data_IF_120475536788
#
_entry.id   IF_120475536788
#
_cell.length_a   1.000
_cell.length_b   1.000
_cell.length_c   1.000
_cell.angle_alpha   90.00
_cell.angle_beta   90.00
_cell.angle_gamma   90.00
#
_symmetry.space_group_name_H-M   'P 1'
#
loop_
_entity.id
_entity.type
_entity.pdbx_description
1 polymer ?
#
# COMPACT_ATOMS: atom_id res chain seq x y z
N UNK A 1 8.53 34.73 -17.08
CA UNK A 1 7.28 33.22 -16.86
C UNK A 1 7.80 31.61 -16.84
N UNK A 2 9.33 31.77 -16.23
CA UNK A 2 10.14 30.43 -15.51
C UNK A 2 9.83 30.17 -14.24
N UNK A 3 9.04 31.29 -13.61
CA UNK A 3 8.63 31.03 -12.06
C UNK A 3 7.33 30.44 -11.82
N UNK A 4 6.44 30.51 -12.77
CA UNK A 4 4.95 29.38 -12.24
C UNK A 4 4.93 28.04 -12.54
N UNK A 5 5.97 27.46 -13.92
CA UNK A 5 5.61 26.15 -14.28
C UNK A 5 6.79 25.51 -12.92
N UNK A 6 7.71 26.18 -12.09
CA UNK A 6 8.38 25.64 -10.57
C UNK A 6 7.70 25.63 -9.65
N UNK A 7 6.63 26.67 -9.60
CA UNK A 7 5.76 27.14 -8.45
C UNK A 7 5.00 25.68 -8.86
N UNK A 8 4.35 25.43 -9.73
CA UNK A 8 3.18 24.22 -9.53
C UNK A 8 3.77 22.72 -9.30
N UNK A 9 4.99 22.30 -10.03
CA UNK A 9 6.18 21.28 -9.59
C UNK A 9 5.90 21.58 -8.10
N UNK A 10 6.33 22.12 -7.55
CA UNK A 10 6.77 22.16 -5.99
C UNK A 10 5.47 21.67 -5.54
N UNK A 11 4.62 22.64 -5.69
CA UNK A 11 3.61 22.07 -4.99
C UNK A 11 2.67 21.13 -4.93
N UNK A 12 2.97 20.35 -5.97
CA UNK A 12 2.29 19.11 -6.28
C UNK A 12 3.26 18.31 -5.26
N UNK A 13 4.57 17.94 -5.05
CA UNK A 13 5.30 18.03 -4.49
C UNK A 13 5.45 17.86 -2.90
N UNK A 14 5.58 19.47 -2.49
CA UNK A 14 4.82 19.65 -1.23
C UNK A 14 3.56 18.88 -0.90
N UNK A 15 2.45 19.24 -1.92
CA UNK A 15 1.46 18.40 -1.23
C UNK A 15 1.61 16.84 -1.06
N UNK A 16 2.09 16.32 -1.66
CA UNK A 16 2.47 15.06 -1.60
C UNK A 16 2.88 14.63 -0.24
N UNK A 17 4.28 15.32 0.13
CA UNK A 17 4.96 15.35 1.44
C UNK A 17 3.86 15.59 2.74
N UNK A 18 3.73 16.67 2.68
CA UNK A 18 2.28 17.23 3.81
C UNK A 18 1.22 15.87 4.06
N UNK A 19 0.94 15.67 2.81
CA UNK A 19 -0.19 14.23 2.89
C UNK A 19 0.51 13.04 3.26
N UNK A 20 1.16 12.65 3.13
CA UNK A 20 2.37 11.48 3.62
C UNK A 20 2.22 11.71 5.76
N UNK A 21 2.92 12.83 5.88
CA UNK A 21 2.99 13.88 6.94
C UNK A 21 1.55 13.32 7.73
N UNK A 22 0.77 14.13 7.52
CA UNK A 22 -0.76 13.80 8.02
C UNK A 22 -1.41 12.88 8.14
N UNK A 23 -0.77 11.66 7.37
CA UNK A 23 -1.31 10.61 6.78
C UNK A 23 -0.76 9.52 8.55
N UNK A 24 0.64 10.06 8.01
CA UNK A 24 1.54 8.76 9.32
C UNK A 24 0.31 8.87 10.78
N UNK A 25 0.67 11.10 10.75
CA UNK A 25 -0.40 11.47 12.21
C UNK A 25 -1.53 10.85 12.74
N UNK A 26 -2.35 10.69 11.76
CA UNK A 26 -3.84 9.90 11.66
C UNK A 26 -3.54 8.78 11.97
N UNK A 27 -2.63 7.99 11.08
CA UNK A 27 -2.51 6.34 11.36
C UNK A 27 -1.84 5.59 12.84
N UNK A 28 -0.71 6.34 12.98
CA UNK A 28 0.01 6.16 14.16
C UNK A 28 -0.62 6.26 15.64
N UNK A 29 -1.95 6.75 15.40
CA UNK A 29 -2.46 6.65 16.97
C UNK A 29 -2.40 7.00 18.04
N UNK A 30 -2.29 7.16 19.02
CA UNK A 30 -1.83 7.53 20.68
C UNK A 30 -1.25 5.51 20.41
N UNK A 31 -0.34 5.81 20.87
CA UNK A 31 0.07 4.64 21.71
C UNK A 31 0.31 3.09 21.02
N UNK A 32 0.35 2.73 19.39
CA UNK A 32 0.38 1.87 19.10
C UNK A 32 1.91 1.62 18.83
N UNK A 33 2.46 0.09 18.86
CA UNK A 33 3.45 -0.24 18.56
C UNK A 33 3.26 -0.27 16.71
N UNK A 34 2.64 -0.17 15.70
CA UNK A 34 2.74 -0.32 14.65
C UNK A 34 1.48 -0.03 14.04
N UNK A 35 2.05 0.76 13.00
CA UNK A 35 1.09 2.61 12.18
C UNK A 35 0.65 1.24 11.03
N UNK A 36 -0.36 1.77 10.40
CA UNK A 36 -1.07 0.97 9.16
C UNK A 36 -0.40 0.95 8.18
N UNK A 37 0.88 1.96 8.10
CA UNK A 37 1.54 2.19 7.12
C UNK A 37 3.46 1.05 7.02
N UNK A 38 3.38 0.14 8.41
CA UNK A 38 4.03 -0.98 8.44
C UNK A 38 3.60 -2.02 7.58
N UNK A 39 4.92 -2.50 6.80
CA UNK A 39 5.17 -3.44 6.04
C UNK A 39 3.99 -4.82 6.48
N UNK A 40 3.91 -5.11 7.72
CA UNK A 40 2.73 -6.15 7.83
C UNK A 40 1.08 -5.67 7.63
N UNK A 41 1.01 -4.30 8.07
CA UNK A 41 -0.84 -4.41 7.80
C UNK A 41 -0.56 -3.80 6.06
N UNK A 42 0.44 -3.22 5.12
CA UNK A 42 0.66 -2.64 4.16
C UNK A 42 0.42 -4.33 3.25
N UNK A 43 1.23 -5.65 3.59
CA UNK A 43 0.37 -6.97 3.19
C UNK A 43 -0.51 -7.64 3.16
N UNK A 44 -1.25 -6.98 4.95
CA UNK A 44 -2.66 -7.54 4.74
C UNK A 44 -3.61 -6.65 4.09
N UNK A 45 -3.27 -5.56 3.84
CA UNK A 45 -4.37 -4.65 2.94
C UNK A 45 -4.30 -5.39 1.19
N UNK A 46 -2.92 -6.10 0.85
CA UNK A 46 -2.57 -5.79 -0.32
C UNK A 46 -3.70 -7.59 -0.83
N UNK A 47 -3.39 -8.50 0.38
CA UNK A 47 -3.83 -9.21 0.33
C UNK A 47 -5.44 -9.36 0.58
N UNK A 48 -6.08 -8.46 1.27
CA UNK A 48 -7.45 -8.29 1.17
C UNK A 48 -8.23 -7.62 0.15
N UNK A 49 -7.53 -7.23 -0.87
CA UNK A 49 -7.60 -6.93 -2.15
C UNK A 49 -7.56 -7.64 -3.02
N UNK A 50 -6.93 -8.56 -3.34
CA UNK A 50 -6.43 -9.40 -4.31
C UNK A 50 -6.31 -10.92 -4.27
N UNK A 51 -7.08 -11.85 -3.14
CA UNK A 51 -7.59 -12.81 -2.68
C UNK A 51 -5.74 -13.72 -2.80
N UNK A 52 -5.29 -13.64 -3.24
CA UNK A 52 -3.60 -13.89 -3.61
C UNK A 52 -2.87 -13.19 -4.33
N UNK A 53 -1.47 -13.60 -3.95
CA UNK A 53 -0.62 -12.63 -3.88
C UNK A 53 0.83 -13.47 -3.83
N UNK A 54 1.50 -13.25 -5.17
CA UNK A 54 2.68 -13.52 -5.04
C UNK A 54 3.92 -12.93 -4.24
N UNK A 55 5.03 -13.52 -3.73
CA UNK A 55 5.86 -13.17 -3.54
C UNK A 55 6.86 -11.83 -3.82
N UNK A 56 6.78 -12.27 -5.41
CA UNK A 56 7.13 -11.48 -6.25
C UNK A 56 6.68 -9.67 -7.07
N UNK A 57 5.13 -9.99 -6.61
CA UNK A 57 3.95 -8.83 -6.59
C UNK A 57 4.23 -7.99 -5.32
N UNK A 58 4.29 -8.50 -4.44
CA UNK A 58 4.92 -8.08 -2.50
C UNK A 58 6.01 -7.52 -2.64
N UNK A 59 7.02 -7.75 -3.82
CA UNK A 59 8.44 -7.28 -3.35
C UNK A 59 8.35 -6.00 -4.23
N UNK A 60 7.32 -5.72 -5.44
CA UNK A 60 7.37 -4.76 -6.61
C UNK A 60 6.35 -3.81 -5.89
N UNK A 61 5.39 -4.07 -4.88
CA UNK A 61 4.24 -3.32 -4.13
C UNK A 61 4.88 -2.62 -3.46
N UNK A 62 5.11 -3.20 -2.38
CA UNK A 62 6.11 -2.49 -1.59
C UNK A 62 7.87 -1.76 -1.68
N UNK A 63 8.22 -2.48 -2.80
CA UNK A 63 9.56 -1.75 -3.28
C UNK A 63 10.68 -2.31 -1.75
N UNK A 64 10.35 -3.79 -1.19
CA UNK A 64 11.20 -4.04 -0.85
C UNK A 64 12.16 -5.22 -1.25
N UNK A 65 13.51 -5.73 0.32
CA UNK A 65 14.29 -6.72 -0.33
C UNK A 65 13.79 -7.92 -0.11
N UNK A 66 14.06 -8.81 -1.35
CA UNK A 66 13.32 -10.36 -1.20
C UNK A 66 14.02 -10.72 0.46
N UNK A 67 14.46 -10.48 0.79
CA UNK A 67 15.13 -11.13 2.36
C UNK A 67 14.31 -10.83 3.32
N UNK A 68 13.99 -9.23 3.45
CA UNK A 68 12.71 -8.85 4.15
C UNK A 68 11.54 -9.08 4.35
N UNK A 69 10.91 -9.44 2.90
CA UNK A 69 9.87 -10.20 2.85
C UNK A 69 10.14 -11.67 3.15
N UNK A 70 11.03 -12.80 2.88
CA UNK A 70 11.02 -13.82 3.44
C UNK A 70 10.75 -13.86 4.99
N UNK A 71 11.68 -13.05 5.59
CA UNK A 71 11.27 -12.42 7.00
C UNK A 71 10.19 -12.46 7.57
N UNK A 72 9.43 -11.09 6.94
CA UNK A 72 8.59 -10.81 7.80
C UNK A 72 7.31 -11.83 6.93
N UNK A 73 7.59 -12.41 6.13
CA UNK A 73 6.10 -13.59 5.51
C UNK A 73 6.50 -15.06 6.60
N UNK A 74 7.34 -15.25 6.82
CA UNK A 74 7.58 -16.22 8.10
C UNK A 74 7.15 -15.92 9.15
N UNK A 75 7.29 -14.59 9.60
CA UNK A 75 6.61 -14.08 11.40
C UNK A 75 5.40 -14.19 11.02
N UNK A 76 4.32 -13.72 9.53
CA UNK A 76 2.93 -13.56 9.45
C UNK A 76 2.36 -14.76 9.38
N UNK A 77 3.37 -15.82 8.96
CA UNK A 77 2.34 -17.33 8.79
C UNK A 77 2.54 -17.75 9.94
N UNK A 78 3.93 -17.61 11.02
CA UNK A 78 3.83 -17.85 12.29
C UNK A 78 2.61 -17.47 13.25
N UNK A 79 2.24 -15.87 13.07
CA UNK A 79 1.53 -15.65 13.94
C UNK A 79 0.13 -15.87 13.04
N UNK A 80 -0.47 -16.37 12.61
CA UNK A 80 -1.32 -17.30 11.80
C UNK A 80 -2.13 -15.88 10.99
N UNK A 81 -1.66 -15.05 10.62
CA UNK A 81 -1.65 -13.76 9.52
C UNK A 81 -2.36 -13.81 8.43
N UNK A 82 -0.86 -15.07 7.36
CA UNK A 82 -1.37 -15.09 6.61
C UNK A 82 -1.05 -16.57 6.12
N UNK A 83 -1.56 -17.14 4.59
CA UNK A 83 -1.06 -18.69 5.04
C UNK A 83 -0.66 -18.94 3.27
N UNK A 84 0.24 -19.61 3.02
CA UNK A 84 1.31 -19.70 2.13
C UNK A 84 0.85 -21.42 1.09
N UNK A 85 0.65 -20.87 -0.02
CA UNK A 85 0.20 -22.35 -0.91
C UNK A 85 1.18 -22.28 -2.16
N UNK A 86 1.48 -23.35 -2.48
CA UNK A 86 2.08 -23.63 -3.61
C UNK A 86 0.95 -23.53 -4.88
N UNK A 87 0.97 -23.25 -5.79
CA UNK A 87 0.33 -23.06 -7.66
C UNK A 87 -0.02 -24.88 -7.77
N UNK A 88 -0.83 -25.03 -8.53
CA UNK A 88 -1.56 -26.18 -8.58
C UNK A 88 -0.76 -25.99 -10.26
N UNK A 89 -0.65 -25.10 -10.68
CA UNK A 89 -0.27 -25.63 -12.11
C UNK A 89 1.51 -25.43 -12.31
N UNK A 90 2.21 -24.52 -11.40
CA UNK A 90 3.62 -24.49 -11.05
C UNK A 90 3.66 -24.78 -10.06
N UNK A 91 4.55 -26.10 -9.78
CA UNK A 91 4.42 -26.30 -7.87
C UNK A 91 6.01 -25.11 -7.56
N UNK A 92 6.62 -24.45 -8.66
CA UNK A 92 7.93 -23.87 -7.37
C UNK A 92 7.33 -22.52 -7.78
N UNK A 93 6.00 -21.99 -7.73
CA UNK A 93 5.41 -21.04 -7.83
C UNK A 93 4.54 -20.77 -6.20
N UNK A 94 4.90 -20.14 -5.15
CA UNK A 94 3.83 -20.02 -4.13
C UNK A 94 3.15 -18.52 -4.10
N UNK A 95 2.14 -18.47 -3.34
CA UNK A 95 1.78 -17.49 -3.42
C UNK A 95 0.66 -17.49 -1.79
N UNK A 96 0.58 -16.53 -1.71
CA UNK A 96 0.13 -16.03 0.10
C UNK A 96 -1.27 -15.64 -0.35
N UNK A 97 -2.31 -16.41 0.61
CA UNK A 97 -3.39 -15.58 1.28
C UNK A 97 -3.73 -15.16 2.71
N UNK A 98 -4.77 -14.66 2.78
CA UNK A 98 -5.10 -13.99 3.69
C UNK A 98 -6.02 -14.75 4.96
N UNK A 99 -5.50 -14.57 6.18
CA UNK A 99 -6.58 -15.80 7.27
C UNK A 99 -7.72 -14.91 7.61
N UNK A 100 -8.57 -15.51 8.19
CA UNK A 100 -9.93 -14.70 9.33
C UNK A 100 -9.02 -13.90 9.89
N UNK A 101 -7.77 -14.40 10.81
CA UNK A 101 -7.33 -13.71 12.03
C UNK A 101 -6.93 -12.27 11.12
N UNK A 102 -5.91 -12.72 10.15
CA UNK A 102 -5.77 -11.49 9.34
C UNK A 102 -6.34 -10.58 8.73
N UNK A 103 -7.41 -10.80 8.40
CA UNK A 103 -8.53 -9.79 8.45
C UNK A 103 -9.31 -9.16 9.50
N UNK A 104 -9.38 -9.80 10.38
CA UNK A 104 -9.88 -9.12 11.61
C UNK A 104 -8.85 -8.42 12.24
N UNK A 105 -7.82 -8.60 12.41
CA UNK A 105 -6.57 -7.93 12.88
C UNK A 105 -6.73 -6.49 11.54
N UNK A 106 -6.75 -6.54 10.27
CA UNK A 106 -6.31 -5.03 9.27
C UNK A 106 -7.85 -4.52 9.56
N UNK A 107 -9.00 -4.99 9.75
CA UNK A 107 -10.09 -4.12 9.99
C UNK A 107 -10.03 -3.63 11.49
N UNK A 108 -10.00 -4.18 12.16
CA UNK A 108 -9.62 -3.67 13.49
C UNK A 108 -8.92 -2.30 13.51
N UNK A 109 -7.99 -2.35 12.98
CA UNK A 109 -6.48 -1.05 12.37
C UNK A 109 -7.33 0.10 11.60
N UNK A 110 -8.44 -0.19 10.69
CA UNK A 110 -8.98 0.57 10.17
C UNK A 110 -10.19 1.11 10.84
N UNK A 111 -11.46 0.28 11.31
CA UNK A 111 -11.62 1.05 12.35
C UNK A 111 -11.11 2.06 12.88
N UNK A 112 -10.42 1.66 13.77
CA UNK A 112 -9.42 2.64 15.27
C UNK A 112 -8.81 3.94 14.11
N UNK A 113 -8.74 3.64 12.80
CA UNK A 113 -8.40 4.99 11.99
C UNK A 113 -9.46 5.77 11.47
N UNK A 114 -10.57 5.34 11.34
CA UNK A 114 -12.09 6.16 10.87
C UNK A 114 -12.36 6.50 11.96
N UNK A 115 -12.51 5.76 13.87
CA UNK A 115 -12.80 6.76 14.68
C UNK A 115 -11.60 8.21 15.29
N UNK A 116 -10.76 7.97 15.08
CA UNK A 116 -9.66 9.06 14.99
C UNK A 116 -10.51 10.34 14.19
N UNK A 117 -11.22 10.18 13.02
CA UNK A 117 -11.32 11.13 11.97
C UNK A 117 -13.04 12.10 12.47
N UNK A 118 -13.14 11.87 13.01
CA UNK A 118 -14.50 12.01 14.27
C UNK A 118 -15.32 13.74 13.38
N UNK A 119 -16.04 13.80 12.36
CA UNK A 119 -16.53 14.80 11.64
C UNK A 119 -17.45 14.79 10.28
N UNK A 120 -17.51 15.74 9.50
CA UNK A 120 -17.99 15.48 8.33
C UNK A 120 -16.74 14.95 7.84
N UNK A 121 -16.45 13.98 7.53
CA UNK A 121 -15.92 13.02 6.60
C UNK A 121 -16.09 12.99 5.23
N UNK A 122 -17.14 13.25 4.68
CA UNK A 122 -18.05 12.64 3.26
C UNK A 122 -17.04 13.38 2.10
N UNK A 123 -16.93 14.81 2.84
CA UNK A 123 -15.90 15.99 1.57
C UNK A 123 -14.51 15.23 1.63
N UNK A 124 -13.70 15.19 2.80
CA UNK A 124 -12.53 14.66 2.60
C UNK A 124 -12.52 13.22 2.25
N UNK A 125 -13.26 12.33 2.10
CA UNK A 125 -13.13 11.13 1.55
C UNK A 125 -13.05 11.13 0.16
N UNK A 126 -14.33 11.82 -0.20
CA UNK A 126 -15.12 12.20 -1.95
C UNK A 126 -13.16 12.94 -2.51
N UNK A 127 -12.96 13.53 -1.76
CA UNK A 127 -11.27 14.23 -2.32
C UNK A 127 -10.44 13.43 -2.43
N UNK A 128 -10.11 12.35 -1.47
CA UNK A 128 -8.88 11.66 -1.31
C UNK A 128 -9.05 10.55 -2.45
N UNK A 129 -10.86 10.17 -2.33
CA UNK A 129 -10.98 8.97 -3.53
C UNK A 129 -10.53 9.56 -5.35
N UNK A 130 -11.24 10.96 -5.18
CA UNK A 130 -10.69 11.26 -6.53
C UNK A 130 -9.40 11.51 -6.79
N UNK A 131 -8.12 12.10 -6.05
CA UNK A 131 -6.84 11.94 -5.60
C UNK A 131 -6.09 10.92 -6.04
N UNK A 132 -6.60 10.08 -5.44
CA UNK A 132 -5.91 8.21 -5.46
C UNK A 132 -6.29 7.87 -6.70
N UNK A 133 -7.45 8.34 -7.60
CA UNK A 133 -7.84 7.54 -8.98
C UNK A 133 -6.85 8.36 -9.94
N UNK A 134 -6.45 9.86 -9.48
CA UNK A 134 -5.82 10.84 -10.79
C UNK A 134 -4.60 9.77 -10.34
N UNK A 135 -3.98 10.00 -9.15
CA UNK A 135 -2.41 9.18 -9.08
C UNK A 135 -2.02 8.08 -10.14
N UNK A 136 -3.43 6.87 -9.93
CA UNK A 136 -3.82 5.69 -10.54
C UNK A 136 -2.74 6.37 -11.46
N UNK A 137 -4.02 6.67 -12.58
CA UNK A 137 -3.97 6.90 -14.03
C UNK A 137 -2.30 7.11 -14.20
N UNK A 138 -1.92 8.66 -13.23
CA UNK A 138 -0.52 9.15 -13.44
C UNK A 138 0.15 8.03 -13.40
N UNK A 139 0.81 6.66 -12.65
CA UNK A 139 1.40 6.19 -12.50
C UNK A 139 1.52 4.73 -13.19
N UNK A 140 0.00 4.79 -14.06
CA UNK A 140 -0.06 3.81 -15.38
C UNK A 140 0.78 4.51 -16.46
N UNK A 141 0.17 5.57 -16.67
CA UNK A 141 0.92 6.33 -18.04
C UNK A 141 2.47 6.53 -17.90
N UNK A 142 3.08 6.81 -16.39
CA UNK A 142 4.30 6.35 -16.33
C UNK A 142 5.35 5.16 -16.84
N UNK A 143 4.27 3.97 -16.53
CA UNK A 143 4.64 2.95 -16.48
C UNK A 143 4.90 2.48 -17.84
N UNK A 144 3.90 2.60 -18.85
CA UNK A 144 3.45 2.58 -20.04
C UNK A 144 4.60 3.13 -20.55
N UNK A 145 5.09 4.54 -20.81
CA UNK A 145 6.29 5.39 -21.21
C UNK A 145 7.55 4.52 -21.03
N UNK A 146 7.76 3.95 -19.93
CA UNK A 146 9.14 3.62 -19.62
C UNK A 146 8.97 1.82 -20.38
N UNK A 147 8.03 1.28 -20.17
CA UNK A 147 7.91 -0.02 -21.29
C UNK A 147 8.55 0.37 -22.93
N UNK A 148 7.76 1.17 -23.28
CA UNK A 148 8.12 1.79 -24.79
C UNK A 148 9.26 2.26 -25.11
N UNK A 149 10.34 2.67 -24.07
CA UNK A 149 11.80 3.22 -23.90
C UNK A 149 12.75 2.00 -23.75
N UNK A 150 12.19 1.09 -23.27
CA UNK A 150 13.18 -0.97 -22.67
C UNK A 150 13.16 -1.24 -23.78
N UNK A 151 11.97 -1.23 -25.51
CA UNK A 151 11.36 -1.94 -25.90
C UNK A 151 12.03 -1.10 -27.02
N UNK A 152 12.77 -0.33 -27.67
CA UNK A 152 13.10 0.68 -28.32
C UNK A 152 14.69 0.73 -28.54
N UNK A 153 15.42 -0.27 -27.52
CA UNK A 153 16.95 -0.11 -27.92
C UNK A 153 17.11 -2.16 -28.00
#
# INVERSE_FOLDING_TARGET
MENIKTQEGNLFSRNIVELKLISDRIAEGKGEKAGIFSNTYQILYILDRKDKVTPKELISELNMAKSNLAILAKKMISDGLIESHKDKSNKREIYYTLTELGKEMLQEKLDNIDTVCEGDTKKVINLITRAVEELKKLENKNTSQKKRKTNAK
#
